data_IF_912362914693
#
_entry.id   IF_912362914693
#
_cell.length_a   1.000
_cell.length_b   1.000
_cell.length_c   1.000
_cell.angle_alpha   90.00
_cell.angle_beta   90.00
_cell.angle_gamma   90.00
#
_symmetry.space_group_name_H-M   'P 1'
#
loop_
_entity.id
_entity.type
_entity.pdbx_description
1 polymer ?
#
# COMPACT_ATOMS: atom_id res chain seq x y z
N UNK A 1 16.41 9.39 -3.06
CA UNK A 1 16.54 8.15 -2.12
C UNK A 1 15.35 7.89 -2.98
N UNK A 2 15.16 6.71 -3.08
CA UNK A 2 13.63 5.94 -3.35
C UNK A 2 13.20 5.22 -2.55
N UNK A 3 11.31 5.17 -2.29
CA UNK A 3 10.81 4.79 -0.94
C UNK A 3 10.73 3.35 -1.46
N UNK A 4 11.47 1.93 -0.37
CA UNK A 4 11.04 0.88 -0.81
C UNK A 4 9.75 0.15 -0.56
N UNK A 5 8.73 0.90 -0.55
CA UNK A 5 7.57 0.34 -0.58
C UNK A 5 6.95 0.45 -2.27
N UNK A 6 6.48 2.04 -2.59
CA UNK A 6 5.58 2.61 -3.34
C UNK A 6 6.89 3.05 -4.79
N UNK A 7 8.69 2.37 -4.52
CA UNK A 7 9.20 3.37 -5.66
C UNK A 7 9.39 4.41 -5.96
N UNK A 8 8.62 5.70 -5.56
CA UNK A 8 8.52 7.03 -5.79
C UNK A 8 9.56 7.43 -4.67
N UNK A 9 10.15 8.78 -5.62
CA UNK A 9 10.97 9.83 -4.59
C UNK A 9 10.67 9.88 -3.78
N UNK A 10 11.97 9.95 -2.50
CA UNK A 10 11.50 10.55 -1.12
C UNK A 10 11.93 11.82 -0.67
N UNK A 11 11.33 12.82 -0.19
CA UNK A 11 10.93 14.06 0.32
C UNK A 11 12.54 14.49 0.39
N UNK A 12 12.78 15.63 -0.28
CA UNK A 12 14.42 16.02 0.04
C UNK A 12 14.79 17.03 1.50
N UNK A 13 12.98 17.28 1.85
CA UNK A 13 13.60 17.79 3.58
C UNK A 13 13.56 16.81 4.58
N UNK A 14 14.06 15.98 4.38
CA UNK A 14 14.27 15.00 5.57
C UNK A 14 13.00 14.17 5.62
N UNK A 15 11.77 14.36 5.46
CA UNK A 15 10.44 14.05 6.04
C UNK A 15 10.20 12.21 5.65
N UNK A 16 11.32 11.57 5.68
CA UNK A 16 10.68 10.03 5.56
C UNK A 16 11.53 9.17 6.73
N UNK A 17 11.08 8.24 6.96
CA UNK A 17 11.76 7.03 7.59
C UNK A 17 12.59 6.00 7.00
N UNK A 18 13.46 5.87 8.06
CA UNK A 18 14.60 5.09 7.78
C UNK A 18 14.57 3.92 8.55
N UNK A 19 14.50 2.71 8.11
CA UNK A 19 14.62 1.31 8.43
C UNK A 19 15.80 1.25 9.17
N UNK A 20 16.09 0.44 10.16
CA UNK A 20 17.66 0.27 11.33
C UNK A 20 18.16 -0.84 10.41
N UNK A 21 17.44 -1.97 10.15
CA UNK A 21 17.99 -3.50 9.55
C UNK A 21 18.69 -2.87 8.36
N UNK A 22 18.11 -1.93 7.61
CA UNK A 22 19.23 -1.51 6.47
C UNK A 22 18.69 0.10 5.82
N UNK A 23 19.56 0.87 6.75
CA UNK A 23 19.72 2.14 6.79
C UNK A 23 20.08 2.89 5.77
N UNK A 24 20.54 2.02 4.56
CA UNK A 24 21.51 2.49 2.82
C UNK A 24 20.03 2.79 2.22
N UNK A 25 19.48 1.28 1.85
CA UNK A 25 18.71 0.77 0.61
C UNK A 25 16.88 0.98 1.27
N UNK A 26 16.60 0.71 2.76
CA UNK A 26 15.03 0.51 3.78
C UNK A 26 14.83 2.24 3.74
N UNK A 27 14.20 3.39 3.27
CA UNK A 27 13.82 4.92 3.39
C UNK A 27 12.53 4.39 2.96
N UNK A 28 11.62 5.16 3.60
CA UNK A 28 9.79 5.14 3.22
C UNK A 28 9.53 6.65 3.34
N UNK A 29 8.81 6.73 2.89
CA UNK A 29 7.67 7.95 2.95
C UNK A 29 6.65 7.39 4.44
N UNK A 30 6.44 8.21 5.02
CA UNK A 30 5.82 8.18 6.86
C UNK A 30 4.43 7.40 5.80
N UNK A 31 3.29 7.63 5.10
CA UNK A 31 2.56 7.38 4.38
C UNK A 31 2.54 6.14 3.75
N UNK A 32 3.86 5.36 3.65
CA UNK A 32 3.82 4.63 2.95
C UNK A 32 4.33 3.31 4.22
N UNK A 33 4.46 3.79 5.19
CA UNK A 33 4.92 2.98 6.77
C UNK A 33 3.11 2.47 7.81
N UNK A 34 3.72 2.18 8.83
CA UNK A 34 2.48 2.04 9.90
C UNK A 34 3.15 3.66 11.22
N UNK A 35 3.89 4.07 11.02
CA UNK A 35 4.30 5.35 12.09
C UNK A 35 4.10 6.72 11.35
N UNK A 36 3.40 7.56 12.27
CA UNK A 36 2.96 8.73 11.77
C UNK A 36 4.18 9.50 11.59
N UNK A 37 4.54 10.70 11.10
CA UNK A 37 5.09 11.51 10.89
C UNK A 37 5.58 12.44 12.29
N UNK A 38 4.61 12.73 13.03
CA UNK A 38 4.50 13.57 14.20
C UNK A 38 5.25 12.67 15.21
N UNK A 39 4.80 11.41 15.23
CA UNK A 39 5.29 10.19 16.70
C UNK A 39 6.87 10.19 16.07
N UNK A 40 7.17 10.19 15.08
CA UNK A 40 8.21 9.67 14.47
C UNK A 40 9.83 11.06 15.17
N UNK A 41 8.79 12.18 14.63
CA UNK A 41 9.69 13.36 15.22
C UNK A 41 9.71 13.78 16.33
N UNK A 42 9.05 13.13 17.27
CA UNK A 42 9.13 13.06 18.61
C UNK A 42 9.72 12.60 18.84
N UNK A 43 10.15 10.94 18.63
CA UNK A 43 11.13 9.97 18.89
C UNK A 43 12.66 10.38 18.96
N UNK A 44 13.17 10.41 20.10
CA UNK A 44 14.51 10.26 20.65
C UNK A 44 15.50 9.50 19.26
N UNK A 45 17.16 9.74 19.06
CA UNK A 45 17.50 9.56 18.57
C UNK A 45 17.51 7.65 18.56
N UNK A 46 17.96 7.75 19.90
CA UNK A 46 18.02 6.08 20.60
C UNK A 46 16.59 5.05 20.06
N UNK A 47 15.03 6.03 19.80
CA UNK A 47 14.49 4.99 19.20
C UNK A 47 14.00 5.31 17.71
N UNK A 48 14.46 6.20 17.16
CA UNK A 48 15.21 5.95 15.77
C UNK A 48 15.53 5.07 15.38
N UNK A 49 16.45 4.80 15.69
CA UNK A 49 17.92 3.48 15.33
C UNK A 49 17.51 2.49 15.26
N UNK A 50 16.22 1.81 16.30
CA UNK A 50 15.72 1.10 16.67
C UNK A 50 14.30 0.61 15.71
N UNK A 51 14.40 1.69 15.38
CA UNK A 51 13.08 1.85 14.13
C UNK A 51 12.97 0.70 13.15
N UNK A 52 11.92 -0.27 12.90
CA UNK A 52 11.92 -1.35 11.97
C UNK A 52 10.95 -1.04 10.73
N UNK A 53 11.02 -1.60 9.85
CA UNK A 53 9.63 -1.41 8.76
C UNK A 53 8.98 -2.68 9.00
N UNK A 54 7.83 -2.17 8.52
CA UNK A 54 7.10 -3.63 8.54
C UNK A 54 7.80 -4.59 7.97
N UNK A 55 8.61 -5.21 6.83
CA UNK A 55 9.16 -5.90 6.36
C UNK A 55 9.98 -6.52 7.29
N UNK A 56 11.56 -5.69 7.73
CA UNK A 56 12.56 -5.85 8.02
C UNK A 56 11.80 -6.32 10.05
N UNK A 57 10.71 -6.13 10.53
CA UNK A 57 9.77 -6.49 11.55
C UNK A 57 8.89 -8.13 11.38
N UNK A 58 8.54 -8.47 10.95
CA UNK A 58 7.74 -9.71 10.49
C UNK A 58 9.23 -10.82 10.27
N UNK A 59 10.09 -10.43 9.17
CA UNK A 59 11.37 -11.40 8.98
C UNK A 59 12.17 -11.46 10.75
N UNK A 60 12.09 -10.40 11.40
CA UNK A 60 12.82 -11.03 12.53
C UNK A 60 12.06 -11.38 13.71
N UNK A 61 10.63 -11.22 13.94
CA UNK A 61 9.76 -11.95 14.31
C UNK A 61 9.49 -13.81 13.60
N UNK A 62 10.30 -13.83 12.61
CA UNK A 62 10.67 -15.37 11.59
C UNK A 62 11.42 -15.78 12.09
N UNK A 63 12.56 -15.30 12.56
CA UNK A 63 13.84 -15.35 12.80
C UNK A 63 13.79 -16.41 14.55
N UNK A 64 13.00 -15.28 15.35
CA UNK A 64 12.79 -15.27 16.65
C UNK A 64 11.89 -16.45 16.76
N UNK A 65 11.17 -17.06 16.27
CA UNK A 65 10.02 -17.85 16.50
C UNK A 65 11.01 -19.53 15.62
N UNK A 66 11.99 -19.41 15.25
CA UNK A 66 13.14 -20.36 14.72
C UNK A 66 13.76 -20.80 15.91
N UNK A 67 14.32 -19.74 16.72
CA UNK A 67 15.22 -19.67 17.75
C UNK A 67 14.91 -19.96 18.92
N UNK A 68 13.25 -19.58 19.30
CA UNK A 68 12.51 -20.17 20.71
C UNK A 68 12.57 -21.66 20.65
N UNK A 69 13.01 -22.90 20.04
CA UNK A 69 13.12 -23.85 20.36
C UNK A 69 14.60 -24.47 20.99
N UNK A 70 15.61 -23.84 20.84
CA UNK A 70 16.62 -24.26 21.37
C UNK A 70 16.92 -23.51 23.30
N UNK A 71 15.90 -23.99 23.93
CA UNK A 71 15.92 -23.53 25.59
C UNK A 71 17.50 -24.38 25.82
N UNK A 72 17.88 -23.65 25.97
CA UNK A 72 19.08 -23.80 26.99
C UNK A 72 18.78 -24.14 28.53
N UNK A 73 19.36 -25.34 28.67
CA UNK A 73 19.81 -26.15 29.87
C UNK A 73 21.28 -26.13 29.78
N UNK A 74 21.91 -25.32 30.12
CA UNK A 74 23.25 -24.95 30.93
C UNK A 74 23.14 -25.00 32.33
N UNK A 75 22.79 -26.00 32.21
CA UNK A 75 22.97 -27.20 34.21
C UNK A 75 24.47 -27.72 34.42
N UNK A 76 25.62 -26.70 34.39
CA UNK A 76 26.92 -27.44 35.58
C UNK A 76 26.73 -28.87 36.04
N UNK A 77 27.66 -29.86 35.20
CA UNK A 77 28.24 -30.57 35.88
C UNK A 77 29.70 -30.79 35.77
N UNK A 78 30.32 -31.24 37.28
CA UNK A 78 32.20 -31.15 37.20
C UNK A 78 32.45 -31.91 36.32
N UNK A 79 33.62 -31.22 35.24
CA UNK A 79 35.29 -32.22 35.39
C UNK A 79 35.57 -32.74 36.41
N UNK A 80 35.41 -34.26 36.40
CA UNK A 80 36.53 -35.46 37.15
C UNK A 80 36.28 -36.06 35.91
N UNK A 81 37.78 -36.70 35.44
CA UNK A 81 38.31 -37.92 34.60
C UNK A 81 37.94 -39.35 34.73
N UNK A 82 37.81 -39.91 33.96
CA UNK A 82 38.54 -41.37 33.72
C UNK A 82 38.19 -41.56 32.81
N UNK A 83 39.22 -42.35 31.64
CA UNK A 83 39.55 -43.66 31.28
C UNK A 83 37.85 -44.38 30.40
N UNK A 84 38.57 -44.52 29.26
CA UNK A 84 38.24 -45.86 28.78
C UNK A 84 36.52 -47.00 28.09
N UNK A 85 36.71 -47.18 26.77
CA UNK A 85 35.84 -47.87 26.75
C UNK A 85 34.76 -47.79 25.83
N UNK A 86 35.32 -48.81 24.24
CA UNK A 86 34.61 -48.78 23.21
C UNK A 86 33.88 -49.69 23.34
N UNK A 87 32.29 -49.30 22.96
CA UNK A 87 31.26 -50.52 22.61
C UNK A 87 29.86 -49.87 21.89
N UNK A 88 30.55 -50.71 20.73
CA UNK A 88 29.08 -50.67 19.66
C UNK A 88 27.70 -51.49 20.04
N UNK A 89 27.11 -50.32 19.85
CA UNK A 89 25.44 -50.93 20.24
C UNK A 89 24.69 -50.29 19.58
N UNK A 90 24.47 -50.11 18.19
CA UNK A 90 22.83 -49.78 17.87
C UNK A 90 22.07 -50.45 18.55
N UNK A 91 20.78 -50.08 19.53
CA UNK A 91 19.69 -50.68 19.86
C UNK A 91 18.95 -49.74 18.81
N UNK A 92 18.50 -50.86 17.88
CA UNK A 92 16.84 -50.25 17.45
C UNK A 92 15.91 -50.53 18.43
N UNK A 93 15.65 -49.52 18.95
CA UNK A 93 14.32 -49.98 20.05
C UNK A 93 13.43 -49.28 18.62
N UNK A 94 12.46 -50.46 17.90
CA UNK A 94 11.44 -49.96 17.13
C UNK A 94 10.28 -49.89 18.48
N UNK A 95 10.04 -48.40 18.53
CA UNK A 95 8.82 -48.24 20.22
C UNK A 95 7.80 -48.52 19.50
N UNK A 96 6.68 -48.80 19.15
CA UNK A 96 5.88 -48.72 18.92
C UNK A 96 4.83 -47.28 18.87
N UNK A 97 4.89 -47.25 20.07
CA UNK A 97 4.47 -46.47 21.10
C UNK A 97 5.24 -44.58 20.06
N UNK A 98 6.19 -44.25 19.43
CA UNK A 98 6.99 -43.60 19.02
C UNK A 98 6.71 -43.57 17.68
N UNK A 99 5.98 -44.70 16.61
CA UNK A 99 5.71 -44.65 15.28
C UNK A 99 3.59 -44.46 15.83
N UNK A 100 3.24 -44.85 16.30
CA UNK A 100 1.64 -44.07 16.26
C UNK A 100 1.62 -42.34 16.54
N UNK A 101 2.53 -42.00 17.16
CA UNK A 101 2.73 -40.26 18.09
C UNK A 101 3.18 -39.95 16.30
N UNK A 102 4.58 -40.14 15.35
CA UNK A 102 4.30 -39.87 13.82
C UNK A 102 3.56 -39.82 13.37
N UNK A 103 2.83 -41.06 12.89
CA UNK A 103 1.73 -41.29 12.09
C UNK A 103 0.64 -40.06 12.37
N UNK A 104 0.38 -39.77 13.78
CA UNK A 104 -0.92 -39.05 14.69
C UNK A 104 -0.40 -37.27 13.77
N UNK A 105 1.05 -37.03 14.48
CA UNK A 105 1.52 -35.39 14.06
C UNK A 105 1.00 -35.61 12.62
N UNK A 106 1.86 -36.44 11.69
CA UNK A 106 1.59 -36.58 10.74
C UNK A 106 -0.12 -35.92 9.72
N UNK A 107 -0.79 -37.05 10.31
CA UNK A 107 -2.35 -36.59 9.81
C UNK A 107 -3.12 -35.27 10.12
N UNK A 108 -2.30 -35.16 11.65
CA UNK A 108 -2.37 -33.55 11.95
C UNK A 108 -2.22 -32.55 10.90
N UNK A 109 -0.63 -32.64 10.63
CA UNK A 109 -0.16 -32.03 9.37
C UNK A 109 -0.95 -31.83 8.34
N UNK A 110 -1.18 -32.71 7.66
CA UNK A 110 -1.76 -33.20 6.79
C UNK A 110 -3.67 -32.35 6.63
N UNK A 111 -4.30 -32.46 7.63
CA UNK A 111 -5.57 -32.10 7.64
C UNK A 111 -5.61 -30.50 8.53
N UNK A 112 -4.10 -29.73 8.28
CA UNK A 112 -4.12 -28.10 8.87
C UNK A 112 -3.46 -27.72 7.53
N UNK A 113 -2.59 -28.53 6.31
CA UNK A 113 -2.60 -28.26 4.98
C UNK A 113 -3.58 -28.40 4.10
N UNK A 114 -4.25 -29.51 4.05
CA UNK A 114 -5.90 -29.33 3.51
C UNK A 114 -6.66 -28.31 3.55
N UNK A 115 -6.66 -27.59 5.33
CA UNK A 115 -7.50 -26.43 5.41
C UNK A 115 -6.81 -25.09 5.07
N UNK A 116 -6.16 -25.50 5.04
CA UNK A 116 -5.01 -24.00 4.30
C UNK A 116 -5.02 -23.64 3.11
N UNK A 117 -5.13 -24.68 2.53
CA UNK A 117 -5.06 -25.02 0.93
C UNK A 117 -6.78 -24.60 0.57
N UNK A 118 -7.91 -25.25 1.04
CA UNK A 118 -9.20 -24.62 0.84
C UNK A 118 -9.54 -23.40 1.84
N UNK A 119 -8.69 -22.98 1.99
CA UNK A 119 -8.71 -21.56 2.29
C UNK A 119 -8.14 -20.32 1.35
N UNK A 120 -6.97 -20.74 0.74
CA UNK A 120 -5.97 -20.41 -0.15
C UNK A 120 -6.83 -20.21 -1.55
N UNK A 121 -7.71 -21.64 -1.37
CA UNK A 121 -8.76 -21.01 -3.01
C UNK A 121 -9.70 -20.72 -2.55
N UNK A 122 -10.37 -20.57 -1.47
CA UNK A 122 -11.75 -19.81 -1.61
C UNK A 122 -11.59 -18.17 -1.35
N UNK A 123 -10.23 -17.69 -1.07
CA UNK A 123 -9.57 -16.26 -0.77
C UNK A 123 -9.10 -16.05 -2.24
N UNK A 124 -8.27 -17.01 -2.89
CA UNK A 124 -8.18 -16.56 -4.72
C UNK A 124 -9.22 -16.62 -4.91
N UNK A 125 -9.91 -17.04 -4.79
CA UNK A 125 -11.23 -16.74 -6.12
C UNK A 125 -12.36 -15.68 -5.76
N UNK A 126 -12.54 -15.27 -4.50
CA UNK A 126 -12.69 -14.01 -3.91
C UNK A 126 -11.95 -13.12 -4.58
N UNK A 127 -10.98 -13.19 -4.59
CA UNK A 127 -9.79 -12.18 -5.35
C UNK A 127 -10.07 -11.88 -7.20
N UNK A 128 -10.31 -12.82 -7.75
CA UNK A 128 -10.53 -13.16 -8.94
C UNK A 128 -11.76 -12.56 -9.14
N UNK A 129 -12.91 -12.68 -8.60
CA UNK A 129 -13.89 -12.20 -8.76
C UNK A 129 -13.86 -10.83 -8.57
N UNK A 130 -13.54 -10.06 -7.64
CA UNK A 130 -13.13 -8.96 -7.41
C UNK A 130 -12.50 -8.12 -8.48
N UNK A 131 -11.75 -8.85 -9.05
CA UNK A 131 -10.49 -8.06 -9.69
C UNK A 131 -11.39 -7.77 -10.98
N UNK A 132 -12.23 -9.16 -11.71
CA UNK A 132 -13.28 -9.14 -12.69
C UNK A 132 -14.33 -7.88 -12.81
N UNK A 133 -14.49 -7.30 -11.42
CA UNK A 133 -15.98 -6.87 -11.44
C UNK A 133 -15.15 -5.39 -11.45
N UNK A 134 -14.02 -4.92 -10.82
CA UNK A 134 -13.37 -3.72 -11.00
C UNK A 134 -12.97 -3.48 -12.42
N UNK A 135 -12.25 -4.31 -13.12
CA UNK A 135 -12.01 -4.58 -14.78
C UNK A 135 -13.62 -4.09 -15.50
N UNK A 136 -14.57 -4.17 -15.06
CA UNK A 136 -16.45 -4.21 -15.85
C UNK A 136 -16.53 -2.76 -15.17
N UNK A 137 -15.89 -2.57 -14.10
CA UNK A 137 -16.58 -0.98 -13.64
C UNK A 137 -15.40 -0.27 -14.22
N UNK A 138 -14.14 -0.39 -14.39
CA UNK A 138 -13.00 0.77 -14.90
C UNK A 138 -13.61 0.51 -16.33
N UNK A 139 -13.85 -0.46 -17.40
CA UNK A 139 -14.04 -0.10 -19.01
C UNK A 139 -15.57 1.02 -18.56
N UNK A 140 -16.34 0.54 -17.82
CA UNK A 140 -17.71 1.21 -17.80
C UNK A 140 -17.37 3.08 -18.01
N UNK A 141 -16.61 3.17 -16.64
CA UNK A 141 -16.05 4.67 -16.43
C UNK A 141 -15.38 4.86 -17.81
N UNK A 142 -14.38 4.66 -18.55
CA UNK A 142 -13.57 4.86 -19.20
C UNK A 142 -14.76 5.33 -20.70
N UNK A 143 -15.70 4.43 -20.67
CA UNK A 143 -16.57 4.95 -21.70
C UNK A 143 -17.62 5.89 -20.96
N UNK A 144 -17.97 6.12 -19.98
CA UNK A 144 -18.72 7.60 -19.61
C UNK A 144 -18.00 8.45 -19.63
N UNK A 145 -16.38 8.61 -19.41
CA UNK A 145 -15.34 9.68 -19.34
C UNK A 145 -15.26 10.18 -21.20
N UNK A 146 -14.93 9.18 -22.06
CA UNK A 146 -15.33 9.47 -23.43
C UNK A 146 -16.52 9.71 -24.35
N UNK A 147 -17.79 9.51 -23.63
CA UNK A 147 -18.64 10.44 -23.67
C UNK A 147 -18.99 11.45 -23.31
N UNK A 148 -18.86 12.29 -22.10
CA UNK A 148 -18.46 12.95 -21.35
C UNK A 148 -17.97 14.28 -21.93
N UNK A 149 -16.56 13.60 -22.64
CA UNK A 149 -15.21 14.67 -23.31
C UNK A 149 -15.90 14.94 -24.33
N UNK A 150 -16.57 14.07 -25.05
CA UNK A 150 -17.41 14.38 -26.63
C UNK A 150 -18.63 15.51 -26.63
N UNK A 151 -19.64 15.36 -25.48
CA UNK A 151 -20.64 16.51 -25.13
C UNK A 151 -20.20 17.83 -24.78
N UNK A 152 -18.70 17.43 -23.99
CA UNK A 152 -17.91 19.02 -23.59
C UNK A 152 -17.60 19.37 -24.72
N UNK A 153 -17.32 18.95 -25.68
CA UNK A 153 -16.44 19.25 -27.42
C UNK A 153 -17.29 19.66 -28.05
N UNK A 154 -18.74 19.37 -28.12
CA UNK A 154 -20.06 20.11 -28.29
C UNK A 154 -20.52 21.32 -27.80
N UNK A 155 -20.80 21.18 -26.63
CA UNK A 155 -21.32 22.20 -25.37
C UNK A 155 -20.76 23.64 -25.93
N UNK A 156 -18.63 23.20 -26.06
CA UNK A 156 -18.24 23.87 -26.28
C UNK A 156 -18.13 24.63 -27.78
N UNK A 157 -18.41 24.17 -28.38
CA UNK A 157 -18.55 24.56 -30.00
C UNK A 157 -20.05 25.45 -29.90
N UNK A 158 -20.98 24.90 -29.41
CA UNK A 158 -22.03 25.87 -29.37
C UNK A 158 -21.84 27.13 -28.23
N UNK A 159 -21.45 27.41 -27.07
CA UNK A 159 -21.11 28.47 -26.96
C UNK A 159 -20.19 29.57 -27.28
N UNK A 160 -19.16 28.63 -28.23
CA UNK A 160 -18.47 29.86 -29.53
C UNK A 160 -19.59 30.38 -30.59
N UNK A 161 -20.60 29.39 -31.22
CA UNK A 161 -21.16 29.78 -31.84
C UNK A 161 -22.30 30.97 -31.50
N UNK A 162 -22.64 30.98 -30.13
CA UNK A 162 -23.89 31.52 -29.52
C UNK A 162 -22.87 32.91 -29.15
N UNK A 163 -21.71 33.20 -28.61
CA UNK A 163 -20.79 34.00 -28.58
C UNK A 163 -20.53 34.91 -30.17
N UNK A 164 -20.33 34.48 -30.87
CA UNK A 164 -20.08 34.75 -32.50
C UNK A 164 -21.62 36.16 -33.00
N UNK A 165 -22.97 34.92 -32.58
CA UNK A 165 -23.70 35.25 -33.20
C UNK A 165 -24.47 36.51 -32.00
N UNK A 166 -24.13 37.04 -30.65
CA UNK A 166 -24.63 37.89 -29.97
C UNK A 166 -23.36 38.75 -30.52
N UNK A 167 -22.20 38.39 -30.39
CA UNK A 167 -21.48 39.36 -30.89
C UNK A 167 -21.54 40.27 -32.49
N UNK A 168 -22.34 39.44 -33.16
CA UNK A 168 -22.67 39.82 -34.03
C UNK A 168 -23.79 40.73 -34.27
N UNK A 169 -24.92 40.39 -33.70
CA UNK A 169 -26.37 41.01 -33.07
C UNK A 169 -25.84 42.40 -32.74
N UNK A 170 -25.32 42.47 -31.57
CA UNK A 170 -24.72 43.79 -31.22
C UNK A 170 -23.96 44.62 -32.01
N UNK A 171 -23.04 44.51 -32.94
CA UNK A 171 -22.46 44.82 -34.10
C UNK A 171 -23.44 45.33 -35.02
N UNK A 172 -24.43 44.63 -35.34
CA UNK A 172 -25.60 45.24 -36.02
C UNK A 172 -26.41 46.09 -35.38
N UNK A 173 -26.86 46.43 -34.45
CA UNK A 173 -28.00 47.28 -33.61
C UNK A 173 -26.69 49.09 -33.59
N UNK A 174 -25.42 48.32 -32.93
CA UNK A 174 -24.19 49.38 -33.26
C UNK A 174 -24.55 49.95 -34.57
N UNK A 175 -24.32 49.44 -35.77
CA UNK A 175 -24.23 50.11 -37.11
C UNK A 175 -25.66 50.85 -37.24
N UNK A 176 -26.70 50.77 -36.30
CA UNK A 176 -27.72 51.18 -36.45
C UNK A 176 -28.38 52.58 -35.74
N UNK A 177 -27.26 52.37 -34.84
CA UNK A 177 -27.79 53.45 -33.59
C UNK A 177 -26.52 54.64 -33.84
N UNK A 178 -26.88 55.82 -33.67
CA UNK A 178 -25.48 57.02 -33.28
C UNK A 178 -25.45 56.95 -31.82
N UNK A 179 -24.24 57.28 -31.10
CA UNK A 179 -23.92 57.38 -30.12
C UNK A 179 -23.71 58.71 -29.60
N UNK A 180 -24.35 60.07 -29.15
CA UNK A 180 -23.86 61.36 -29.24
C UNK A 180 -23.65 61.29 -27.59
N UNK A 181 -22.79 61.90 -27.06
CA UNK A 181 -21.98 62.56 -25.83
C UNK A 181 -21.89 63.91 -25.64
N UNK A 182 -22.11 63.83 -24.16
CA UNK A 182 -21.64 65.63 -23.76
C UNK A 182 -23.10 66.38 -24.22
N UNK A 183 -24.08 66.19 -24.41
CA UNK A 183 -25.73 67.14 -24.41
C UNK A 183 -25.61 67.07 -22.90
N UNK A 184 -25.44 68.36 -22.69
CA UNK A 184 -25.44 69.41 -21.41
C UNK A 184 -27.54 68.88 -20.86
N UNK A 185 -27.58 67.74 -19.86
CA UNK A 185 -28.90 67.88 -19.10
C UNK A 185 -29.68 68.28 -19.24
N UNK A 186 -30.91 68.61 -20.01
CA UNK A 186 -31.45 69.98 -19.85
C UNK A 186 -33.10 69.28 -19.12
N UNK A 187 -33.07 70.58 -17.65
CA UNK A 187 -33.76 70.16 -16.85
C UNK A 187 -35.32 69.90 -16.99
N UNK A 188 -35.74 69.93 -17.99
CA UNK A 188 -37.17 70.17 -18.89
C UNK A 188 -37.79 68.62 -19.39
N UNK A 189 -36.89 68.01 -19.65
CA UNK A 189 -37.82 66.12 -20.36
C UNK A 189 -37.47 65.31 -19.09
N UNK A 190 -38.44 65.54 -18.63
CA UNK A 190 -39.55 64.37 -17.37
C UNK A 190 -40.74 64.75 -17.20
N UNK A 191 -41.32 64.41 -18.55
CA UNK A 191 -43.30 64.31 -18.49
C UNK A 191 -43.23 62.99 -18.94
#
# INVERSE_FOLDING_TARGET
MKCARCLEELPTDGSYAVCSADPKNCAYHFECTTVKQRTFQQWGTNQRSKWLCPNHRELKKAQEKLKGNASDNSSQCNSEGEEGGDTSRATEYDNPAVSTDIKSILKHLDTKFDRQEKIFCLKFSQLEENLKLHVSRIEELEKNNEHLEKENKELKKEIIQLWQTTENVDNEIRRKNIVIRGIPEDEGEGQ
#
